data_IF_781569354355
#
_entry.id   IF_781569354355
#
_cell.length_a   1.000
_cell.length_b   1.000
_cell.length_c   1.000
_cell.angle_alpha   90.00
_cell.angle_beta   90.00
_cell.angle_gamma   90.00
#
_symmetry.space_group_name_H-M   'P 1'
#
loop_
_entity.id
_entity.type
_entity.pdbx_description
1 polymer ?
#
# COMPACT_ATOMS: atom_id res chain seq x y z
N UNK A 1 -0.56 5.66 -29.00
CA UNK A 1 -0.43 4.42 -28.45
C UNK A 1 1.17 4.77 -27.77
N UNK A 2 1.76 4.68 -28.34
CA UNK A 2 3.16 5.21 -28.40
C UNK A 2 3.06 6.34 -27.58
N UNK A 3 2.97 7.24 -27.98
CA UNK A 3 2.81 8.37 -27.28
C UNK A 3 2.43 8.27 -25.63
N UNK A 4 1.35 8.05 -25.34
CA UNK A 4 0.64 7.52 -24.23
C UNK A 4 2.09 6.36 -23.07
N UNK A 5 2.29 5.30 -23.78
CA UNK A 5 2.88 3.89 -23.22
C UNK A 5 4.13 4.96 -22.92
N UNK A 6 5.18 6.13 -23.66
CA UNK A 6 5.94 6.75 -23.20
C UNK A 6 5.85 7.72 -22.02
N UNK A 7 4.74 8.61 -22.27
CA UNK A 7 4.34 9.40 -20.70
C UNK A 7 3.69 8.40 -19.45
N UNK A 8 3.27 7.25 -19.64
CA UNK A 8 3.55 6.42 -18.48
C UNK A 8 4.72 5.72 -17.88
N UNK A 9 5.55 5.51 -18.82
CA UNK A 9 6.98 5.35 -18.25
C UNK A 9 7.98 6.43 -17.96
N UNK A 10 7.49 7.69 -18.51
CA UNK A 10 8.49 8.72 -18.04
C UNK A 10 7.82 9.15 -16.48
N UNK A 11 6.14 9.72 -17.01
CA UNK A 11 5.54 10.11 -15.29
C UNK A 11 4.61 9.47 -14.93
N UNK A 12 5.45 8.50 -13.99
CA UNK A 12 4.73 7.10 -13.48
C UNK A 12 3.76 7.66 -12.57
N UNK A 13 4.06 8.61 -11.96
CA UNK A 13 3.47 9.36 -10.84
C UNK A 13 2.32 10.81 -11.00
N UNK A 14 2.06 10.87 -12.28
CA UNK A 14 1.25 11.95 -12.80
C UNK A 14 -0.25 11.80 -11.81
N UNK A 15 -0.38 12.84 -11.42
CA UNK A 15 -2.19 12.58 -10.57
C UNK A 15 -3.12 11.71 -11.07
N UNK A 16 -3.05 11.99 -12.71
CA UNK A 16 -4.40 11.37 -13.36
C UNK A 16 -4.18 9.98 -13.86
N UNK A 17 -2.69 9.19 -13.57
CA UNK A 17 -2.61 7.92 -13.36
C UNK A 17 -2.89 7.07 -12.58
N UNK A 18 -3.80 6.66 -12.80
CA UNK A 18 -4.40 5.35 -11.14
C UNK A 18 -3.28 3.83 -11.42
N UNK A 19 -2.58 4.22 -10.23
CA UNK A 19 -1.57 3.33 -9.60
C UNK A 19 -1.46 1.49 -10.39
N UNK A 20 -2.41 1.31 -10.07
CA UNK A 20 -3.03 0.16 -11.07
C UNK A 20 -2.96 -0.23 -13.02
N UNK A 21 -2.51 1.56 -13.38
CA UNK A 21 -2.36 1.19 -14.80
C UNK A 21 -0.91 0.51 -15.13
N UNK A 22 -0.24 0.31 -14.49
CA UNK A 22 0.87 -0.88 -14.81
C UNK A 22 -0.18 -2.26 -15.03
N UNK A 23 -0.94 -2.87 -14.23
CA UNK A 23 -1.29 -3.25 -14.19
C UNK A 23 -2.53 -4.22 -15.40
N UNK A 24 -3.21 -2.92 -15.65
CA UNK A 24 -4.44 -2.86 -16.78
C UNK A 24 -3.85 -2.14 -17.79
N UNK A 25 -2.94 -1.44 -18.28
CA UNK A 25 -2.59 -1.30 -19.69
C UNK A 25 -2.08 -1.95 -20.47
N UNK A 26 -1.31 -3.24 -19.88
CA UNK A 26 -0.97 -4.06 -20.97
C UNK A 26 -1.84 -5.24 -21.28
N UNK A 27 -2.59 -5.37 -20.70
CA UNK A 27 -3.90 -6.30 -20.30
C UNK A 27 -5.16 -5.74 -21.17
N UNK A 28 -5.26 -4.77 -21.73
CA UNK A 28 -6.31 -3.55 -22.30
C UNK A 28 -7.11 -4.73 -23.50
N UNK A 29 -6.48 -5.23 -24.24
CA UNK A 29 -6.95 -6.14 -25.48
C UNK A 29 -7.79 -6.97 -24.47
N UNK A 30 -7.44 -7.74 -23.72
CA UNK A 30 -7.83 -8.85 -22.81
C UNK A 30 -8.95 -8.80 -22.14
N UNK A 31 -9.15 -7.31 -21.47
CA UNK A 31 -9.95 -6.71 -20.76
C UNK A 31 -11.25 -6.12 -21.67
N UNK A 32 -11.20 -5.79 -22.50
CA UNK A 32 -11.82 -5.03 -23.44
C UNK A 32 -12.76 -6.67 -24.32
N UNK A 33 -12.23 -7.75 -24.31
CA UNK A 33 -12.95 -8.62 -25.38
C UNK A 33 -14.18 -8.81 -24.73
N UNK A 34 -15.25 -9.58 -25.41
CA UNK A 34 -16.38 -9.35 -25.31
C UNK A 34 -17.14 -10.67 -24.14
N UNK A 35 -16.17 -11.43 -24.13
CA UNK A 35 -16.28 -12.55 -23.55
C UNK A 35 -15.32 -12.78 -22.34
N UNK A 36 -14.89 -11.64 -21.98
CA UNK A 36 -13.88 -12.01 -20.63
C UNK A 36 -14.88 -11.99 -19.22
N UNK A 37 -14.50 -12.56 -18.62
CA UNK A 37 -14.26 -12.94 -16.93
C UNK A 37 -13.31 -12.16 -16.09
N UNK A 38 -13.51 -11.91 -15.24
CA UNK A 38 -12.30 -10.93 -14.25
C UNK A 38 -11.67 -12.07 -13.64
N UNK A 39 -10.34 -12.61 -13.31
CA UNK A 39 -9.78 -13.07 -12.37
C UNK A 39 -9.66 -12.60 -11.39
N UNK A 40 -9.32 -13.06 -10.29
CA UNK A 40 -9.23 -12.53 -8.69
C UNK A 40 -8.11 -11.76 -8.92
N UNK A 41 -7.12 -11.75 -9.56
CA UNK A 41 -5.98 -11.31 -9.88
C UNK A 41 -6.27 -9.74 -10.22
N UNK A 42 -7.53 -9.41 -11.29
CA UNK A 42 -7.56 -8.56 -11.87
C UNK A 42 -8.62 -7.82 -10.42
N UNK A 43 -9.60 -8.65 -9.68
CA UNK A 43 -10.18 -7.53 -8.72
C UNK A 43 -9.62 -7.33 -7.73
N UNK A 44 -7.96 -8.02 -6.90
CA UNK A 44 -7.32 -7.93 -6.50
C UNK A 44 -6.25 -6.25 -6.63
N UNK A 45 -6.67 -6.04 -8.28
CA UNK A 45 -6.28 -4.36 -8.27
C UNK A 45 -7.20 -3.47 -8.79
N UNK A 46 -8.37 -3.90 -8.57
CA UNK A 46 -9.15 -2.94 -8.12
C UNK A 46 -9.42 -1.72 -7.64
N UNK A 47 -8.91 -0.43 -8.07
CA UNK A 47 -9.01 0.44 -6.72
C UNK A 47 -11.04 1.27 -6.40
N UNK A 48 -11.10 -0.12 -5.45
CA UNK A 48 -12.80 0.77 -5.05
C UNK A 48 -12.41 1.27 -3.47
N UNK A 49 -12.63 2.40 -3.09
CA UNK A 49 -12.63 2.93 -1.81
C UNK A 49 -13.52 2.37 -0.78
N UNK A 50 -12.90 1.98 0.25
CA UNK A 50 -14.13 1.35 0.93
C UNK A 50 -14.35 2.54 1.58
N UNK A 51 -15.74 2.89 1.47
CA UNK A 51 -16.53 4.04 2.06
C UNK A 51 -17.76 3.26 3.58
N UNK A 52 -17.50 2.32 3.50
CA UNK A 52 -18.62 1.42 4.61
C UNK A 52 -17.54 1.16 5.90
N UNK A 53 -18.28 0.76 6.77
CA UNK A 53 -17.20 -0.19 8.16
C UNK A 53 -18.17 -1.32 7.55
N UNK A 54 -17.33 -2.76 7.01
CA UNK A 54 -17.47 -3.94 6.74
C UNK A 54 -16.63 -4.76 7.46
N UNK A 55 -17.53 -5.76 8.30
CA UNK A 55 -17.30 -6.75 8.97
C UNK A 55 -17.13 -8.03 8.45
N UNK A 56 -16.03 -8.99 8.44
CA UNK A 56 -15.50 -10.14 8.00
C UNK A 56 -15.21 -10.70 9.25
N UNK A 57 -16.18 -12.21 8.88
CA UNK A 57 -16.09 -13.21 10.03
C UNK A 57 -14.96 -14.60 9.51
N UNK A 58 -14.27 -15.18 10.09
CA UNK A 58 -13.67 -16.25 9.15
C UNK A 58 -13.18 -16.85 10.71
N UNK A 59 -12.74 -18.26 10.55
CA UNK A 59 -12.08 -19.25 10.96
C UNK A 59 -10.81 -19.02 11.14
N UNK A 60 -10.13 -18.84 12.40
CA UNK A 60 -8.07 -19.04 12.24
C UNK A 60 -7.75 -19.82 13.03
N UNK A 61 -6.99 -21.15 13.08
CA UNK A 61 -7.00 -21.78 13.81
C UNK A 61 -7.82 -22.93 14.37
N UNK A 62 -7.87 -22.67 16.08
CA UNK A 62 -9.49 -22.56 17.13
C UNK A 62 -10.09 -21.89 17.86
N UNK A 63 -10.08 -20.54 16.74
CA UNK A 63 -11.15 -19.09 16.95
C UNK A 63 -11.30 -18.42 15.95
N UNK A 64 -12.33 -18.28 16.11
CA UNK A 64 -13.12 -17.27 14.99
C UNK A 64 -12.80 -15.69 15.40
N UNK A 65 -12.07 -14.96 14.32
CA UNK A 65 -11.72 -13.66 14.20
C UNK A 65 -12.81 -12.60 13.75
N UNK A 66 -13.09 -11.73 14.13
CA UNK A 66 -13.76 -10.69 13.58
C UNK A 66 -13.12 -9.39 12.63
N UNK A 67 -12.95 -9.51 11.28
CA UNK A 67 -12.04 -8.34 10.66
C UNK A 67 -12.86 -7.22 10.30
N UNK A 68 -12.99 -5.96 11.05
CA UNK A 68 -13.38 -4.76 10.78
C UNK A 68 -12.58 -4.08 9.95
N UNK A 69 -13.21 -3.80 8.69
CA UNK A 69 -12.53 -2.67 8.09
C UNK A 69 -13.29 -1.59 7.23
N UNK A 70 -12.36 -0.57 8.07
CA UNK A 70 -12.87 0.63 7.42
C UNK A 70 -12.68 1.68 6.29
N UNK A 71 -13.31 2.33 6.11
CA UNK A 71 -12.64 3.59 5.10
C UNK A 71 -11.57 4.25 5.42
N UNK A 72 -10.47 4.45 4.64
CA UNK A 72 -9.41 5.11 5.51
C UNK A 72 -9.13 6.61 4.90
N UNK A 73 -10.11 7.27 4.23
CA UNK A 73 -10.88 8.77 3.84
C UNK A 73 -10.68 9.80 4.47
N UNK A 74 -10.35 10.82 4.55
CA UNK A 74 -10.41 11.57 5.56
C UNK A 74 -12.26 11.74 5.78
N UNK A 75 -12.92 11.82 5.19
CA UNK A 75 -14.55 11.78 5.28
C UNK A 75 -14.86 10.85 5.71
N UNK A 76 -14.87 10.06 6.06
CA UNK A 76 -14.64 8.41 6.76
C UNK A 76 -14.03 8.17 8.30
N UNK A 77 -12.90 9.12 8.05
CA UNK A 77 -11.90 8.68 9.59
C UNK A 77 -13.14 9.04 11.06
N UNK A 78 -14.13 9.27 10.74
CA UNK A 78 -15.14 10.16 11.92
C UNK A 78 -15.89 8.79 12.47
N UNK A 79 -15.76 8.03 11.53
CA UNK A 79 -16.75 6.42 11.71
C UNK A 79 -15.67 5.71 12.85
N UNK A 80 -14.28 5.91 12.65
CA UNK A 80 -13.30 5.06 13.30
C UNK A 80 -13.69 5.19 14.95
N UNK A 81 -13.92 6.07 15.47
CA UNK A 81 -14.82 6.06 16.91
C UNK A 81 -15.27 4.99 17.28
N UNK A 82 -16.16 4.32 16.45
CA UNK A 82 -17.16 3.44 16.64
C UNK A 82 -16.93 1.82 16.77
N UNK A 83 -15.49 1.59 15.82
CA UNK A 83 -14.91 0.48 15.74
C UNK A 83 -14.11 -0.10 16.97
N UNK A 84 -13.72 1.01 17.53
CA UNK A 84 -12.18 0.47 18.51
C UNK A 84 -12.73 -0.02 19.78
N UNK A 85 -13.71 -0.24 20.05
CA UNK A 85 -14.73 -0.94 21.17
C UNK A 85 -14.43 -2.20 21.32
N UNK A 86 -13.38 -2.82 22.29
CA UNK A 86 -13.44 -4.01 22.32
C UNK A 86 -12.39 -4.87 21.26
N UNK A 87 -11.92 -3.73 20.50
CA UNK A 87 -10.14 -4.28 19.55
C UNK A 87 -9.06 -4.67 20.03
N UNK A 88 -9.03 -6.34 19.71
CA UNK A 88 -8.01 -6.76 19.92
C UNK A 88 -6.45 -6.19 19.47
N UNK A 89 -6.68 -6.03 18.54
CA UNK A 89 -5.32 -5.28 17.97
C UNK A 89 -5.74 -4.45 16.77
N UNK A 90 -4.88 -3.55 16.20
CA UNK A 90 -5.63 -2.56 15.11
C UNK A 90 -4.11 -3.30 13.71
N UNK A 91 -4.75 -3.63 12.80
CA UNK A 91 -3.88 -3.63 11.73
C UNK A 91 -3.85 -2.42 10.82
N UNK A 92 -2.73 -1.67 10.22
CA UNK A 92 -2.45 -0.47 9.95
C UNK A 92 -1.29 -0.77 9.15
N UNK A 93 -2.07 -0.28 7.74
CA UNK A 93 -1.30 -0.53 6.58
C UNK A 93 -0.84 0.99 6.00
N UNK A 94 0.00 1.32 5.42
CA UNK A 94 0.90 2.40 4.99
C UNK A 94 1.33 1.75 3.80
N UNK A 95 0.81 2.30 2.83
CA UNK A 95 1.79 2.50 1.43
C UNK A 95 3.18 3.03 1.42
N UNK A 96 4.92 2.09 0.81
CA UNK A 96 5.33 2.82 1.14
C UNK A 96 6.17 3.17 -0.19
N UNK A 97 5.00 2.81 -1.30
CA UNK A 97 4.95 2.64 -2.86
C UNK A 97 4.82 4.84 -2.62
N UNK A 98 3.88 5.54 -2.01
CA UNK A 98 2.97 6.58 -2.32
C UNK A 98 4.32 7.80 -1.47
N UNK A 99 5.24 7.68 -1.54
CA UNK A 99 6.87 8.43 -0.66
C UNK A 99 7.00 10.01 -1.52
N UNK A 100 6.43 9.52 -3.13
CA UNK A 100 6.61 10.95 -4.41
C UNK A 100 5.59 11.87 -4.31
N UNK A 101 4.37 10.62 -4.00
CA UNK A 101 2.95 11.13 -3.82
C UNK A 101 2.74 12.37 -3.22
N UNK A 102 2.00 13.33 -3.80
CA UNK A 102 0.89 14.26 -2.50
C UNK A 102 -0.82 13.61 -1.95
N UNK A 103 -0.75 14.12 -1.32
CA UNK A 103 -2.61 13.88 -0.88
C UNK A 103 -3.01 15.03 -1.47
N UNK A 104 -4.54 14.69 -2.12
CA UNK A 104 -5.17 15.67 -2.62
C UNK A 104 -5.91 16.60 -1.63
N UNK A 105 -5.45 17.75 -1.60
CA UNK A 105 -6.28 18.64 -0.60
C UNK A 105 -6.26 20.21 -1.42
N UNK A 106 -7.02 20.58 -2.01
CA UNK A 106 -7.12 21.90 -2.46
C UNK A 106 -6.08 22.47 -3.41
N UNK A 107 -6.61 22.63 -5.04
CA UNK A 107 -5.90 23.37 -5.77
C UNK A 107 -4.84 24.25 -5.82
N UNK A 108 -3.61 23.79 -5.84
CA UNK A 108 -2.40 24.08 -6.38
C UNK A 108 -2.77 23.89 -8.02
N UNK A 109 -2.82 24.72 -8.68
CA UNK A 109 -2.69 24.28 -10.00
C UNK A 109 -1.43 23.66 -10.31
N UNK A 110 -2.14 22.35 -11.17
CA UNK A 110 -1.37 21.32 -12.38
C UNK A 110 -1.24 22.55 -13.06
N UNK A 111 0.12 22.87 -13.16
CA UNK A 111 1.30 23.62 -14.12
C UNK A 111 1.00 22.65 -15.08
N UNK A 112 0.59 22.25 -16.23
CA UNK A 112 1.28 21.16 -17.18
C UNK A 112 3.03 21.63 -17.66
N UNK A 113 3.75 20.72 -17.40
CA UNK A 113 4.88 21.29 -18.00
C UNK A 113 4.82 21.16 -19.27
N UNK A 114 4.20 21.87 -19.92
CA UNK A 114 4.17 21.60 -21.29
C UNK A 114 5.71 21.42 -21.55
N UNK A 115 5.68 20.31 -22.14
CA UNK A 115 6.70 20.47 -23.08
C UNK A 115 8.12 21.42 -23.71
N UNK A 116 9.54 20.51 -23.18
CA UNK A 116 10.66 20.73 -23.93
C UNK A 116 11.98 19.81 -24.29
N UNK A 117 11.57 18.92 -23.07
CA UNK A 117 13.04 18.18 -23.03
C UNK A 117 12.61 16.28 -22.85
N UNK A 118 11.39 16.25 -23.76
CA UNK A 118 11.23 14.91 -24.25
C UNK A 118 12.09 13.62 -24.67
N UNK A 119 12.58 12.89 -24.26
CA UNK A 119 13.64 11.73 -24.63
C UNK A 119 15.24 11.89 -24.51
N UNK A 120 15.38 11.40 -23.11
CA UNK A 120 16.96 10.92 -23.30
C UNK A 120 16.61 9.28 -23.52
N UNK A 121 17.34 8.68 -23.92
CA UNK A 121 17.22 6.96 -24.56
C UNK A 121 16.97 6.17 -23.32
N UNK A 122 15.92 5.34 -23.36
CA UNK A 122 15.02 4.88 -22.00
C UNK A 122 15.93 3.35 -22.03
N UNK A 123 16.80 3.09 -21.76
CA UNK A 123 17.50 1.42 -21.47
C UNK A 123 16.44 0.48 -21.10
N UNK A 124 16.56 -0.61 -21.48
CA UNK A 124 15.44 -1.67 -22.01
C UNK A 124 14.90 -2.57 -20.79
N UNK A 125 13.64 -2.78 -20.02
CA UNK A 125 13.56 -3.72 -19.73
C UNK A 125 14.02 -4.21 -18.25
N UNK A 126 12.80 -3.24 -16.98
CA UNK A 126 13.30 -4.07 -15.95
C UNK A 126 12.10 -5.11 -15.76
N UNK A 127 12.56 -6.48 -15.59
CA UNK A 127 12.00 -7.60 -14.53
C UNK A 127 10.83 -7.20 -14.27
N UNK A 128 9.71 -7.71 -14.04
CA UNK A 128 8.25 -7.41 -12.95
C UNK A 128 9.02 -7.62 -11.51
N UNK A 129 9.92 -6.76 -11.01
CA UNK A 129 9.93 -6.11 -9.53
C UNK A 129 8.80 -6.42 -8.81
N UNK A 130 8.38 -7.61 -7.87
CA UNK A 130 7.23 -7.75 -7.29
C UNK A 130 6.58 -6.50 -6.47
N UNK A 131 7.61 -5.45 -6.03
CA UNK A 131 7.18 -4.34 -4.96
C UNK A 131 7.83 -3.20 -6.14
N UNK A 132 6.44 -2.21 -6.39
CA UNK A 132 5.93 -0.94 -6.89
C UNK A 132 6.86 -0.01 -6.09
N UNK A 133 7.13 0.11 -4.96
CA UNK A 133 8.54 0.73 -4.11
C UNK A 133 9.69 0.89 -4.75
N UNK A 134 10.39 -0.35 -4.64
CA UNK A 134 11.49 -0.54 -5.50
C UNK A 134 11.92 -0.52 -6.84
N UNK A 135 10.24 -0.38 -7.69
CA UNK A 135 10.36 0.08 -8.92
C UNK A 135 10.71 1.65 -9.00
N UNK A 136 10.46 2.38 -8.10
CA UNK A 136 10.59 4.04 -8.08
C UNK A 136 11.47 4.28 -7.68
N UNK A 137 12.33 3.55 -6.97
CA UNK A 137 13.41 4.26 -6.53
C UNK A 137 14.71 4.58 -7.46
N UNK A 138 15.16 3.57 -8.31
CA UNK A 138 16.00 4.31 -9.35
C UNK A 138 15.49 5.19 -10.10
N UNK A 139 14.22 5.77 -10.14
CA UNK A 139 14.01 6.46 -11.45
C UNK A 139 13.82 8.64 -9.90
N UNK A 140 13.10 7.52 -8.88
CA UNK A 140 12.58 8.56 -8.42
C UNK A 140 13.12 8.55 -6.69
N UNK A 141 14.20 8.63 -6.53
CA UNK A 141 15.44 8.53 -5.33
C UNK A 141 14.72 9.31 -4.26
N UNK A 142 14.42 8.58 -2.82
CA UNK A 142 13.73 8.79 -2.05
C UNK A 142 14.32 9.72 -0.95
N UNK A 143 15.39 10.34 -1.43
CA UNK A 143 16.44 11.30 -0.60
C UNK A 143 15.71 12.61 -1.20
N UNK A 144 15.05 13.04 -1.92
CA UNK A 144 14.51 14.21 -2.93
C UNK A 144 13.13 13.91 -2.39
N UNK A 145 12.60 13.65 -1.66
CA UNK A 145 10.87 13.19 -1.01
C UNK A 145 10.99 13.13 0.35
N UNK A 146 11.99 12.81 0.75
CA UNK A 146 12.56 12.46 2.23
C UNK A 146 13.34 12.35 3.22
N UNK A 147 13.24 13.71 3.91
CA UNK A 147 15.14 14.66 4.18
C UNK A 147 15.34 13.24 5.24
N UNK A 148 16.46 13.16 5.35
CA UNK A 148 17.58 12.61 6.03
C UNK A 148 17.66 11.03 5.95
N UNK A 149 17.58 11.00 4.65
CA UNK A 149 17.77 9.24 3.87
C UNK A 149 18.87 9.53 3.33
N UNK A 150 19.77 8.19 3.57
CA UNK A 150 21.47 8.01 2.65
C UNK A 150 21.70 7.04 2.30
N UNK A 151 21.19 6.02 2.26
CA UNK A 151 21.00 5.00 1.94
C UNK A 151 21.31 4.52 0.23
N UNK A 152 21.72 3.68 -0.17
CA UNK A 152 22.47 3.12 -1.37
C UNK A 152 20.95 1.93 -2.37
N UNK A 153 21.14 1.10 -1.25
CA UNK A 153 20.27 -0.04 -1.22
C UNK A 153 18.31 0.59 -1.07
N UNK A 154 17.99 -0.66 -2.09
CA UNK A 154 16.22 -1.00 -1.73
C UNK A 154 16.23 -1.17 -0.53
N UNK A 155 17.02 -2.28 0.34
CA UNK A 155 16.46 -3.15 1.77
C UNK A 155 17.32 -1.69 2.37
N UNK A 156 17.67 -0.83 2.53
CA UNK A 156 17.82 0.41 3.23
C UNK A 156 17.15 1.40 2.91
N UNK A 157 16.28 1.73 1.89
CA UNK A 157 15.43 2.32 2.00
C UNK A 157 14.27 1.89 2.61
N UNK A 158 13.85 0.12 2.67
CA UNK A 158 12.88 -0.33 2.82
C UNK A 158 13.28 0.11 4.61
N UNK A 159 14.43 -0.13 5.08
CA UNK A 159 14.15 0.05 6.62
C UNK A 159 14.55 1.06 6.95
N UNK A 160 14.53 2.36 6.40
CA UNK A 160 14.18 4.11 6.58
C UNK A 160 12.67 4.42 6.67
N UNK A 161 12.45 3.59 5.97
CA UNK A 161 10.80 3.97 5.77
C UNK A 161 10.09 3.32 7.12
N UNK A 162 10.68 1.98 7.26
CA UNK A 162 9.80 1.34 8.31
C UNK A 162 9.95 2.12 9.81
N UNK A 163 11.15 2.78 9.72
CA UNK A 163 11.77 3.76 10.94
C UNK A 163 11.18 4.74 11.07
N UNK A 164 10.79 5.44 9.59
CA UNK A 164 10.36 6.58 9.61
C UNK A 164 8.57 6.21 10.44
N UNK A 165 8.03 5.34 10.31
CA UNK A 165 6.97 4.93 10.46
C UNK A 165 6.89 4.74 12.05
N UNK A 166 7.69 3.91 12.44
CA UNK A 166 7.88 3.68 13.99
C UNK A 166 8.78 4.37 14.92
N UNK A 167 9.26 5.66 14.41
CA UNK A 167 9.24 7.05 15.27
C UNK A 167 8.24 7.79 15.15
N UNK A 168 7.20 7.92 14.74
CA UNK A 168 6.11 8.47 14.96
C UNK A 168 5.11 7.81 16.19
N UNK A 169 5.57 6.88 16.71
CA UNK A 169 4.64 6.03 17.84
C UNK A 169 4.87 7.50 18.72
N UNK A 170 3.67 7.36 19.29
CA UNK A 170 3.08 8.51 20.26
C UNK A 170 3.73 8.59 21.19
N UNK A 171 4.78 9.41 22.21
CA UNK A 171 5.49 9.55 23.29
C UNK A 171 4.53 8.68 24.59
N UNK A 172 3.59 9.35 24.47
CA UNK A 172 2.71 8.73 25.19
C UNK A 172 2.12 7.31 25.61
N UNK A 173 2.46 6.59 24.65
CA UNK A 173 1.88 5.18 24.43
C UNK A 173 3.87 4.37 24.41
N UNK A 174 4.57 4.08 25.05
CA UNK A 174 6.17 3.54 25.41
C UNK A 174 5.56 2.37 25.34
N UNK A 175 4.87 1.53 26.02
CA UNK A 175 4.72 0.15 26.17
C UNK A 175 4.17 -0.59 25.10
N UNK A 176 3.25 0.32 24.25
CA UNK A 176 2.79 -0.44 23.30
C UNK A 176 3.64 -1.24 22.28
N UNK A 177 3.57 -2.42 21.82
CA UNK A 177 4.14 -3.28 20.70
C UNK A 177 4.20 -3.31 19.48
N UNK A 178 4.60 -2.77 18.86
CA UNK A 178 4.07 -2.57 17.38
C UNK A 178 5.29 -3.78 16.45
N UNK A 179 4.37 -4.35 16.12
CA UNK A 179 4.98 -5.67 15.08
C UNK A 179 4.52 -5.06 13.84
N UNK A 180 5.57 -4.70 12.57
CA UNK A 180 5.98 -4.69 11.35
C UNK A 180 6.27 -5.54 10.44
N UNK A 181 5.59 -5.38 9.23
CA UNK A 181 5.82 -6.62 8.30
C UNK A 181 5.73 -5.55 7.00
N UNK A 182 6.65 -6.28 6.00
CA UNK A 182 6.71 -5.55 4.71
C UNK A 182 5.55 -6.38 4.21
N UNK A 183 4.67 -5.90 3.36
CA UNK A 183 3.65 -7.16 2.82
C UNK A 183 3.48 -5.98 1.00
N UNK A 184 3.50 -6.93 0.31
CA UNK A 184 2.67 -6.62 -1.08
C UNK A 184 0.83 -7.05 -1.14
N UNK A 185 0.19 -6.51 -1.36
CA UNK A 185 -1.42 -6.67 -1.11
C UNK A 185 -1.90 -7.62 -1.97
N UNK A 186 -0.92 -7.44 -3.26
CA UNK A 186 -0.99 -8.50 -4.61
C UNK A 186 -0.66 -9.83 -4.58
N UNK A 187 0.43 -10.01 -3.55
CA UNK A 187 1.31 -11.30 -2.96
C UNK A 187 0.07 -12.07 -2.00
N UNK A 188 -0.83 -13.25 -2.35
CA UNK A 188 -1.82 -13.93 -1.25
C UNK A 188 -0.91 -14.67 -0.97
N UNK A 189 0.17 -15.43 -1.02
CA UNK A 189 1.26 -16.01 -0.11
C UNK A 189 1.79 -14.95 1.09
N UNK A 190 2.14 -13.73 0.72
CA UNK A 190 2.68 -12.77 1.86
C UNK A 190 1.38 -12.21 2.59
N UNK A 191 0.15 -11.81 1.90
CA UNK A 191 -0.83 -11.74 3.22
C UNK A 191 -1.16 -12.68 4.00
N UNK A 192 -1.01 -13.92 3.64
CA UNK A 192 -1.71 -14.81 4.30
C UNK A 192 -0.46 -15.20 5.28
N UNK A 193 0.76 -14.88 5.44
CA UNK A 193 1.52 -15.41 6.02
C UNK A 193 1.95 -13.83 7.22
N UNK A 194 1.71 -13.03 6.77
CA UNK A 194 1.30 -11.70 7.66
C UNK A 194 0.46 -11.48 8.53
N UNK A 195 -0.94 -12.03 8.03
CA UNK A 195 -2.02 -12.31 8.50
C UNK A 195 -2.28 -13.42 9.73
N UNK A 196 -1.58 -14.05 9.20
CA UNK A 196 -1.56 -15.68 10.08
C UNK A 196 -0.43 -14.90 11.43
N UNK A 197 0.65 -14.55 11.41
CA UNK A 197 1.37 -14.16 12.51
C UNK A 197 0.86 -12.60 13.39
N UNK A 198 0.07 -12.11 12.22
CA UNK A 198 -0.54 -11.09 13.28
C UNK A 198 -2.19 -11.70 14.12
N UNK A 199 -2.73 -12.63 13.38
CA UNK A 199 -3.23 -13.51 14.92
C UNK A 199 -2.92 -13.87 15.64
N UNK A 200 -2.06 -14.80 15.38
CA UNK A 200 -1.01 -15.66 16.41
C UNK A 200 -0.17 -14.83 17.37
N UNK A 201 -0.18 -13.44 17.18
CA UNK A 201 0.20 -12.31 17.98
C UNK A 201 -1.14 -11.84 19.01
N UNK A 202 -2.00 -11.92 18.25
CA UNK A 202 -3.00 -11.27 19.26
C UNK A 202 -3.50 -12.81 20.15
N UNK A 203 -3.60 -13.99 19.70
CA UNK A 203 -3.89 -15.01 20.23
C UNK A 203 -3.14 -15.19 21.41
N UNK A 204 -2.07 -15.00 21.24
CA UNK A 204 -0.99 -14.87 22.54
C UNK A 204 -0.98 -13.95 23.65
N UNK A 205 -1.43 -13.02 23.08
CA UNK A 205 -1.67 -12.02 23.74
C UNK A 205 -2.80 -11.64 24.55
N UNK A 206 -4.22 -12.53 23.97
CA UNK A 206 -5.44 -12.92 25.03
C UNK A 206 -5.05 -14.21 25.64
N UNK A 207 -4.62 -15.33 25.22
CA UNK A 207 -4.18 -16.22 26.51
C UNK A 207 -3.25 -15.61 27.60
N UNK A 208 -2.40 -15.29 27.10
CA UNK A 208 -1.41 -14.51 28.66
C UNK A 208 -2.24 -13.47 29.03
N UNK A 209 -3.10 -12.38 28.41
CA UNK A 209 -3.97 -11.58 29.68
C UNK A 209 -5.02 -12.49 30.74
N UNK A 210 -5.43 -13.58 30.29
CA UNK A 210 -6.66 -14.68 30.78
C UNK A 210 -5.57 -15.58 31.68
N UNK A 211 -4.16 -15.95 31.78
CA UNK A 211 -3.53 -16.20 32.95
C UNK A 211 -3.35 -18.04 32.08
N UNK A 212 -3.75 -18.42 31.16
CA UNK A 212 -4.09 -19.69 30.58
C UNK A 212 -2.22 -19.77 30.12
N UNK A 213 -1.02 -20.69 30.86
CA UNK A 213 -0.19 -20.98 30.30
C UNK A 213 -0.21 -22.57 29.47
#
# INVERSE_FOLDING_TARGET
>A
VQCVRSFIKTYPNYSSIPDNAHYYMPNLNMLLSTDYIPTAEDILHLRIPTTAVNEINFEFSTSSIRLIDVGGQRTYRKKWIHCFDGVAAVLFVASMAAYDQHLDEVDLMIKPVLHQDLFPPIAEAQKPAKDLFWKKLPTHALDRYIGGYKGTSNEEASEFIKDYFLKRKSKKDKERKIYSHYTCATDTKNVEFVFKAACDIVLQKNLNSSGIQ
#
